data_IF_891416959204
#
_entry.id   IF_891416959204
#
_cell.length_a   1.000
_cell.length_b   1.000
_cell.length_c   1.000
_cell.angle_alpha   90.00
_cell.angle_beta   90.00
_cell.angle_gamma   90.00
#
_symmetry.space_group_name_H-M   'P 1'
#
loop_
_entity.id
_entity.type
_entity.pdbx_description
1 polymer ?
#
# COMPACT_ATOMS: atom_id res chain seq x y z
N UNK A 1 43.20 27.98 -9.81
CA UNK A 1 43.08 28.90 -8.73
C UNK A 1 42.78 27.70 -7.68
N UNK A 2 42.99 28.58 -6.49
CA UNK A 2 43.27 27.74 -5.08
C UNK A 2 41.85 27.44 -4.77
N UNK A 3 41.36 26.37 -4.53
CA UNK A 3 39.83 26.36 -4.15
C UNK A 3 39.98 26.66 -2.45
N UNK A 4 38.51 27.98 -2.57
CA UNK A 4 38.79 28.09 -1.08
C UNK A 4 37.40 27.58 0.15
N UNK A 5 38.01 27.50 1.05
CA UNK A 5 36.91 26.62 2.19
C UNK A 5 35.19 27.38 1.81
N UNK A 6 35.02 28.96 1.46
CA UNK A 6 34.51 29.00 1.08
C UNK A 6 33.61 28.70 -0.13
N UNK A 7 33.87 28.59 -1.04
CA UNK A 7 33.80 27.94 -2.64
C UNK A 7 32.75 27.05 -2.28
N UNK A 8 33.52 25.70 -1.55
CA UNK A 8 33.26 24.86 -1.39
C UNK A 8 31.77 24.77 -0.53
N UNK A 9 31.86 25.50 0.94
CA UNK A 9 30.21 26.14 1.67
C UNK A 9 29.47 26.36 0.67
N UNK A 10 29.78 27.10 -0.28
CA UNK A 10 28.54 27.77 -1.07
C UNK A 10 28.40 26.84 -1.97
N UNK A 11 28.71 26.20 -3.05
CA UNK A 11 28.56 25.27 -3.62
C UNK A 11 27.55 24.30 -3.20
N UNK A 12 28.43 23.65 -2.30
CA UNK A 12 27.35 22.39 -1.37
C UNK A 12 26.02 23.33 -0.52
N UNK A 13 25.68 24.42 -0.56
CA UNK A 13 24.73 24.95 -0.22
C UNK A 13 23.92 25.25 -1.00
N UNK A 14 24.52 25.29 -2.54
CA UNK A 14 23.48 25.27 -3.20
C UNK A 14 23.05 23.66 -4.19
N UNK A 15 24.00 22.61 -3.88
CA UNK A 15 23.67 21.32 -4.68
C UNK A 15 23.47 20.87 -3.41
N UNK A 16 23.64 20.63 -2.36
CA UNK A 16 23.59 20.02 -1.49
C UNK A 16 24.48 18.46 -1.15
N UNK A 17 25.37 18.21 -2.12
CA UNK A 17 26.00 17.42 -2.39
C UNK A 17 26.88 17.03 -1.39
N UNK A 18 27.59 16.27 -1.28
CA UNK A 18 29.29 15.66 -0.20
C UNK A 18 29.60 16.71 -0.14
N UNK A 19 30.94 16.97 1.13
CA UNK A 19 31.68 17.68 0.87
C UNK A 19 33.03 17.02 0.08
N UNK A 20 33.35 15.84 -0.08
CA UNK A 20 34.07 15.32 -1.01
C UNK A 20 34.05 15.60 -2.50
N UNK A 21 32.77 15.52 -2.79
CA UNK A 21 32.24 15.31 -3.84
C UNK A 21 32.24 17.00 -4.65
N UNK A 22 31.92 17.94 -4.01
CA UNK A 22 31.97 19.50 -3.46
C UNK A 22 33.20 19.84 -3.85
N UNK A 23 34.27 19.28 -3.48
CA UNK A 23 36.04 19.80 -3.37
C UNK A 23 36.21 19.19 -4.66
N UNK A 24 36.04 17.92 -5.55
CA UNK A 24 36.07 16.87 -6.01
C UNK A 24 36.06 17.81 -7.52
N UNK A 25 34.66 18.61 -7.42
CA UNK A 25 34.01 18.87 -8.72
C UNK A 25 34.88 20.11 -9.17
N UNK A 26 34.91 21.24 -8.27
CA UNK A 26 35.39 22.39 -7.99
C UNK A 26 36.52 22.27 -8.55
N UNK A 27 37.77 21.13 -7.95
CA UNK A 27 39.05 20.99 -8.38
C UNK A 27 38.64 20.57 -9.78
N UNK A 28 38.31 19.57 -10.37
CA UNK A 28 38.09 19.36 -12.04
C UNK A 28 37.59 20.47 -12.49
N UNK A 29 36.38 21.43 -12.39
CA UNK A 29 36.02 22.84 -12.93
C UNK A 29 36.90 23.62 -12.65
N UNK A 30 38.12 23.84 -11.99
CA UNK A 30 38.87 25.15 -12.33
C UNK A 30 38.08 25.81 -11.40
N UNK A 31 37.56 25.99 -10.05
CA UNK A 31 36.68 26.61 -9.65
C UNK A 31 35.48 27.70 -10.40
N UNK A 32 35.12 26.95 -11.46
CA UNK A 32 34.53 27.17 -12.04
C UNK A 32 32.49 26.45 -11.90
N UNK A 33 31.86 27.20 -11.16
CA UNK A 33 30.56 26.73 -10.62
C UNK A 33 29.75 25.98 -10.75
N UNK A 34 29.65 26.39 -12.40
CA UNK A 34 28.27 26.13 -13.27
C UNK A 34 29.26 25.01 -13.94
N UNK A 35 30.38 24.92 -14.80
CA UNK A 35 31.13 23.03 -14.65
C UNK A 35 30.72 22.23 -13.57
N UNK A 36 31.25 22.69 -12.32
CA UNK A 36 31.30 21.93 -11.07
C UNK A 36 29.70 21.59 -10.69
N UNK A 37 28.27 22.41 -10.78
CA UNK A 37 27.54 21.91 -10.67
C UNK A 37 27.20 20.77 -11.72
N UNK A 38 26.86 21.09 -13.37
CA UNK A 38 27.10 19.67 -14.38
C UNK A 38 27.80 18.27 -13.70
N UNK A 39 29.31 18.45 -13.53
CA UNK A 39 29.98 17.36 -12.68
C UNK A 39 29.11 17.12 -11.97
N UNK A 40 28.69 17.46 -11.03
CA UNK A 40 28.07 16.46 -9.92
C UNK A 40 26.79 16.04 -10.04
N UNK A 41 26.24 17.19 -11.08
CA UNK A 41 24.97 16.24 -11.54
C UNK A 41 25.11 14.96 -12.98
N UNK A 42 25.96 14.75 -13.32
CA UNK A 42 26.76 13.68 -13.90
C UNK A 42 26.97 12.77 -13.02
N UNK A 43 27.94 12.71 -12.49
CA UNK A 43 28.26 11.94 -11.39
C UNK A 43 26.66 11.04 -10.30
N UNK A 44 25.65 12.01 -9.48
CA UNK A 44 24.85 11.94 -9.53
C UNK A 44 23.54 11.00 -9.69
N UNK A 45 23.33 11.19 -11.11
CA UNK A 45 22.83 10.08 -12.64
C UNK A 45 23.67 8.55 -12.53
N UNK A 46 24.93 8.50 -12.42
CA UNK A 46 25.85 7.89 -12.51
C UNK A 46 25.48 6.69 -11.01
N UNK A 47 25.56 7.66 -10.34
CA UNK A 47 24.95 6.96 -8.60
C UNK A 47 23.80 6.18 -8.82
N UNK A 48 23.21 7.12 -9.17
CA UNK A 48 21.55 6.40 -9.40
C UNK A 48 20.84 5.13 -10.15
N UNK A 49 21.96 5.27 -11.74
CA UNK A 49 22.15 4.84 -12.62
C UNK A 49 22.50 2.96 -11.78
N UNK A 50 23.59 2.92 -10.90
CA UNK A 50 23.85 1.75 -10.26
C UNK A 50 22.59 1.22 -9.28
N UNK A 51 22.40 1.61 -9.04
CA UNK A 51 21.30 1.64 -7.57
C UNK A 51 19.44 1.28 -8.44
N UNK A 52 19.79 1.44 -9.61
CA UNK A 52 18.18 0.71 -10.36
C UNK A 52 17.54 -0.65 -9.60
N UNK A 53 18.42 -1.56 -9.34
CA UNK A 53 17.94 -2.75 -8.84
C UNK A 53 17.34 -3.34 -7.25
N UNK A 54 18.33 -2.09 -6.40
CA UNK A 54 17.42 -2.08 -5.26
C UNK A 54 16.01 -1.44 -5.01
N UNK A 55 15.35 -2.04 -3.87
CA UNK A 55 14.23 -1.94 -3.17
C UNK A 55 13.96 -0.61 -2.53
N UNK A 56 12.96 0.31 -2.66
CA UNK A 56 12.56 1.13 -2.01
C UNK A 56 11.15 0.83 -1.35
N UNK A 57 11.29 0.76 0.01
CA UNK A 57 10.67 0.50 0.91
C UNK A 57 9.80 1.46 1.93
N UNK A 58 10.36 2.62 2.08
CA UNK A 58 10.41 3.64 2.50
C UNK A 58 9.78 5.10 1.31
N UNK A 59 9.63 6.12 1.74
CA UNK A 59 9.29 7.62 1.21
C UNK A 59 8.41 8.64 1.92
N UNK A 60 7.59 9.14 0.76
CA UNK A 60 7.17 10.42 1.66
C UNK A 60 5.57 9.73 0.58
N UNK A 61 4.46 10.54 0.92
CA UNK A 61 3.21 10.68 0.21
C UNK A 61 2.71 11.80 0.93
N UNK A 62 2.45 12.71 0.16
CA UNK A 62 2.31 14.00 0.26
C UNK A 62 0.77 14.20 -0.37
N UNK A 63 -0.54 14.85 0.30
CA UNK A 63 -1.51 14.93 -0.44
C UNK A 63 -2.09 16.72 -0.60
N UNK A 64 -2.40 17.07 -1.45
CA UNK A 64 -2.97 18.35 -1.62
C UNK A 64 -4.60 18.94 -2.35
N UNK A 65 -5.21 19.52 -1.74
CA UNK A 65 -6.32 20.08 -2.82
C UNK A 65 -6.64 21.49 -2.68
N UNK A 66 -7.06 21.96 -4.03
CA UNK A 66 -7.25 23.49 -4.54
C UNK A 66 -8.61 23.02 -5.35
N UNK A 67 -9.22 24.27 -5.39
CA UNK A 67 -10.42 24.68 -6.02
C UNK A 67 -10.71 23.87 -7.34
N UNK A 68 -11.71 22.06 -7.13
CA UNK A 68 -11.92 21.50 -8.52
C UNK A 68 -10.68 20.47 -8.32
N UNK A 69 -9.97 20.64 -7.90
CA UNK A 69 -8.80 19.34 -8.04
C UNK A 69 -7.97 19.23 -6.82
N UNK A 70 -7.75 17.84 -6.93
CA UNK A 70 -6.54 17.37 -5.50
C UNK A 70 -5.61 16.54 -6.27
N UNK A 71 -4.86 16.42 -5.58
CA UNK A 71 -3.73 15.45 -5.80
C UNK A 71 -2.94 14.64 -5.03
N UNK A 72 -2.18 13.76 -4.81
CA UNK A 72 -1.43 13.09 -3.96
C UNK A 72 0.07 12.30 -4.79
N UNK A 73 1.25 13.17 -4.74
CA UNK A 73 2.04 12.32 -4.95
C UNK A 73 3.27 11.51 -4.10
N UNK A 74 3.44 10.56 -4.64
CA UNK A 74 4.67 9.78 -3.71
C UNK A 74 5.93 9.56 -4.17
N UNK A 75 6.89 9.73 -3.43
CA UNK A 75 8.29 9.67 -3.79
C UNK A 75 8.68 8.81 -2.79
N UNK A 76 9.61 7.52 -3.26
CA UNK A 76 10.09 6.27 -2.33
C UNK A 76 12.08 6.60 -2.07
N UNK A 77 12.09 5.74 -1.42
CA UNK A 77 13.66 6.02 -0.83
C UNK A 77 13.98 4.39 0.05
N UNK A 78 15.09 3.95 -0.22
CA UNK A 78 15.42 3.00 0.61
C UNK A 78 15.08 3.03 1.90
N UNK A 79 15.44 3.96 2.64
CA UNK A 79 15.80 4.21 4.15
C UNK A 79 14.61 5.53 4.79
N UNK A 80 14.31 4.67 5.88
CA UNK A 80 13.29 6.31 6.90
C UNK A 80 13.97 7.03 6.97
N UNK A 81 15.47 7.21 7.22
CA UNK A 81 15.79 7.79 7.88
C UNK A 81 15.97 9.34 6.85
N UNK A 82 16.15 8.85 5.11
CA UNK A 82 16.07 10.01 4.34
C UNK A 82 14.67 10.16 4.00
N UNK A 83 13.86 9.49 3.69
CA UNK A 83 12.24 9.76 4.01
C UNK A 83 11.73 11.17 4.92
N UNK A 84 12.09 10.90 6.28
CA UNK A 84 11.65 11.63 7.09
C UNK A 84 12.95 13.10 7.39
N UNK A 85 14.09 12.61 6.30
CA UNK A 85 14.76 14.37 5.58
C UNK A 85 14.06 15.37 4.94
N UNK A 86 14.22 16.81 5.97
CA UNK A 86 13.59 17.72 5.59
C UNK A 86 13.73 18.39 3.92
N UNK A 87 15.15 17.74 3.25
CA UNK A 87 14.93 17.70 2.08
C UNK A 87 14.06 17.49 0.89
N UNK A 88 14.33 16.10 1.49
CA UNK A 88 13.28 15.39 0.58
C UNK A 88 11.45 15.39 0.80
N UNK A 89 11.34 15.50 2.16
CA UNK A 89 9.92 15.98 1.99
C UNK A 89 9.73 17.46 1.42
N UNK A 90 10.83 18.72 1.23
CA UNK A 90 10.27 19.64 0.71
C UNK A 90 10.41 19.54 -1.18
N UNK A 91 10.85 18.28 -1.43
CA UNK A 91 11.01 18.20 -3.23
C UNK A 91 10.00 17.28 -3.07
N UNK A 92 9.25 16.48 -2.14
CA UNK A 92 8.28 15.98 -3.02
C UNK A 92 6.82 17.00 -2.96
N UNK A 93 7.17 17.53 -1.95
CA UNK A 93 6.13 19.18 -1.75
C UNK A 93 6.28 19.77 -3.04
N UNK A 94 7.44 20.47 -3.70
CA UNK A 94 7.77 21.28 -5.06
C UNK A 94 6.84 20.50 -6.14
N UNK A 95 6.84 18.95 -6.05
CA UNK A 95 6.52 18.00 -6.90
C UNK A 95 4.74 18.14 -7.27
N UNK A 96 4.91 17.59 -5.58
CA UNK A 96 3.12 18.15 -5.86
C UNK A 96 2.38 19.25 -5.92
N UNK A 97 3.17 20.19 -5.42
CA UNK A 97 2.61 21.79 -5.75
C UNK A 97 2.90 22.17 -7.56
N UNK A 98 3.50 21.45 -8.35
CA UNK A 98 3.51 21.64 -9.49
C UNK A 98 2.30 20.86 -10.22
N UNK A 99 2.21 19.24 -9.71
CA UNK A 99 1.45 18.65 -10.12
C UNK A 99 0.11 19.56 -10.05
N UNK A 100 -0.45 19.87 -8.98
CA UNK A 100 -1.33 20.12 -8.82
C UNK A 100 -1.90 21.85 -9.38
N UNK A 101 -0.62 22.51 -9.41
CA UNK A 101 -0.72 23.69 -10.34
C UNK A 101 -1.17 23.22 -12.06
N UNK A 102 -0.45 21.93 -12.25
CA UNK A 102 -0.54 21.84 -14.26
C UNK A 102 -2.02 20.81 -14.19
N UNK A 103 -2.90 20.78 -12.80
CA UNK A 103 -3.65 19.98 -13.08
C UNK A 103 -2.91 18.61 -13.67
N UNK A 104 -2.30 17.76 -12.93
CA UNK A 104 -1.55 16.50 -13.81
C UNK A 104 -2.68 15.40 -14.10
N UNK A 105 -2.78 14.89 -15.06
CA UNK A 105 -4.01 13.03 -15.24
C UNK A 105 -3.21 12.47 -15.26
N UNK A 106 -1.76 12.17 -14.93
CA UNK A 106 -0.68 11.02 -15.13
C UNK A 106 0.71 10.81 -14.36
N UNK A 107 1.31 9.54 -13.83
CA UNK A 107 2.47 10.05 -12.86
C UNK A 107 3.33 10.43 -14.37
N UNK A 108 3.37 10.32 -15.33
CA UNK A 108 4.36 10.67 -16.50
C UNK A 108 4.00 11.85 -17.19
N UNK A 109 2.60 12.92 -17.09
CA UNK A 109 3.02 14.08 -16.55
C UNK A 109 3.61 14.67 -15.90
N UNK A 110 3.38 14.03 -14.72
CA UNK A 110 4.05 14.94 -13.22
C UNK A 110 5.94 14.98 -13.72
N UNK A 111 5.93 13.55 -13.72
CA UNK A 111 7.47 13.51 -13.86
C UNK A 111 8.45 14.13 -15.01
N UNK A 112 7.42 14.88 -15.89
CA UNK A 112 8.05 15.99 -17.10
C UNK A 112 7.88 17.17 -16.80
N UNK A 113 7.40 17.09 -15.36
CA UNK A 113 6.71 18.86 -15.19
C UNK A 113 8.13 19.98 -14.63
N UNK A 114 8.37 21.03 -15.27
CA UNK A 114 9.08 22.01 -14.34
C UNK A 114 9.10 22.62 -12.84
N UNK A 115 10.12 22.31 -12.15
CA UNK A 115 9.77 23.04 -10.95
C UNK A 115 10.05 24.22 -11.19
N UNK A 116 10.33 24.82 -10.08
CA UNK A 116 10.43 26.33 -9.44
C UNK A 116 11.92 26.80 -10.07
N UNK A 117 12.47 26.06 -9.72
CA UNK A 117 14.32 25.90 -10.49
C UNK A 117 14.33 25.74 -11.96
N UNK A 118 13.52 25.31 -12.55
CA UNK A 118 13.59 24.89 -13.76
C UNK A 118 14.07 23.81 -14.27
N UNK A 119 14.05 22.77 -13.75
CA UNK A 119 14.42 20.95 -13.40
C UNK A 119 13.43 20.52 -13.78
N UNK A 120 13.38 19.10 -14.21
CA UNK A 120 12.38 18.34 -14.62
C UNK A 120 11.80 17.33 -13.30
N UNK A 121 10.66 17.34 -12.78
CA UNK A 121 10.62 16.60 -11.43
C UNK A 121 11.27 15.25 -11.29
N UNK A 122 11.28 14.47 -12.15
CA UNK A 122 12.26 13.33 -12.07
C UNK A 122 14.08 13.65 -12.22
N UNK A 123 14.23 14.49 -12.52
CA UNK A 123 15.29 14.83 -13.00
C UNK A 123 15.87 15.42 -11.42
N UNK A 124 14.96 16.06 -10.48
CA UNK A 124 15.46 16.71 -9.24
C UNK A 124 15.03 15.23 -8.68
N UNK A 125 14.45 14.18 -8.56
CA UNK A 125 14.58 12.93 -7.68
C UNK A 125 15.59 12.07 -8.10
N UNK A 126 16.43 12.26 -9.60
CA UNK A 126 17.41 11.64 -9.68
C UNK A 126 18.50 12.18 -9.38
N UNK A 127 18.44 13.64 -9.28
CA UNK A 127 19.66 13.80 -8.56
C UNK A 127 19.27 13.56 -6.80
N UNK A 128 18.72 13.97 -6.52
CA UNK A 128 18.39 13.69 -4.67
C UNK A 128 19.47 12.24 -4.37
N UNK A 129 18.98 11.47 -5.69
CA UNK A 129 19.16 10.05 -5.43
C UNK A 129 20.95 9.57 -5.35
N UNK A 130 20.95 10.14 -6.37
CA UNK A 130 22.85 10.62 -6.52
C UNK A 130 23.32 11.12 -5.09
N UNK A 131 22.67 12.41 -4.75
CA UNK A 131 23.30 13.29 -3.49
C UNK A 131 23.32 12.55 -2.08
N UNK A 132 22.32 11.82 -1.75
CA UNK A 132 21.86 10.43 -0.73
C UNK A 132 22.55 9.35 -0.66
N UNK A 133 22.75 9.13 -1.59
CA UNK A 133 23.65 7.68 -2.60
C UNK A 133 22.22 6.61 -2.39
N UNK A 134 21.08 7.27 -2.07
CA UNK A 134 19.76 6.05 -2.28
C UNK A 134 19.36 6.26 -3.36
N UNK A 135 18.64 5.01 -3.60
CA UNK A 135 17.60 4.80 -4.49
C UNK A 135 16.41 5.40 -4.37
N UNK A 136 16.30 6.43 -5.67
CA UNK A 136 14.71 6.74 -5.12
C UNK A 136 14.02 7.13 -6.23
N UNK A 137 12.46 6.84 -6.07
CA UNK A 137 11.45 6.97 -7.35
C UNK A 137 10.52 7.90 -7.67
N UNK A 138 9.76 8.41 -8.18
CA UNK A 138 9.08 9.13 -8.37
C UNK A 138 7.88 7.94 -8.56
N UNK A 139 6.78 7.59 -8.14
CA UNK A 139 6.37 6.36 -8.30
C UNK A 139 4.64 6.60 -8.15
N UNK A 140 4.14 7.22 -7.46
CA UNK A 140 3.01 7.30 -6.97
C UNK A 140 2.26 8.74 -7.23
N UNK A 141 1.64 8.77 -8.25
CA UNK A 141 0.55 10.07 -8.02
C UNK A 141 -0.87 9.36 -8.69
N UNK A 142 -2.01 10.09 -7.62
CA UNK A 142 -3.17 10.21 -8.01
C UNK A 142 -3.86 11.26 -7.98
N UNK A 143 -4.68 11.41 -8.77
CA UNK A 143 -5.75 12.89 -8.83
C UNK A 143 -7.45 12.43 -8.75
N UNK A 144 -7.68 13.80 -8.06
CA UNK A 144 -9.25 13.71 -8.36
C UNK A 144 -10.02 15.30 -8.61
N UNK A 145 -10.53 15.31 -9.61
CA UNK A 145 -11.01 16.65 -10.37
C UNK A 145 -12.71 16.45 -9.66
N UNK A 146 -12.56 17.55 -9.51
CA UNK A 146 -14.10 18.10 -9.06
C UNK A 146 -14.24 18.98 -7.62
N UNK A 147 -15.51 19.81 -7.40
CA UNK A 147 -15.24 20.09 -5.73
C UNK A 147 -15.69 18.63 -4.39
N UNK A 148 -15.60 19.59 -3.31
CA UNK A 148 -15.35 18.63 -2.40
C UNK A 148 -14.88 17.47 -1.89
N UNK A 149 -13.54 17.76 -2.75
CA UNK A 149 -12.60 16.74 -1.93
C UNK A 149 -11.91 16.64 -0.99
N UNK A 150 -12.10 15.85 0.62
CA UNK A 150 -11.70 15.66 1.48
C UNK A 150 -9.97 15.20 1.24
N UNK A 151 -9.16 15.69 1.96
CA UNK A 151 -7.57 15.07 1.21
C UNK A 151 -7.47 14.62 3.46
N UNK A 152 -6.74 13.82 3.39
CA UNK A 152 -5.88 13.34 5.08
C UNK A 152 -4.70 13.07 4.82
N UNK A 153 -3.78 12.96 5.08
CA UNK A 153 -2.32 12.48 5.55
C UNK A 153 -2.47 11.44 6.98
N UNK A 154 -2.13 10.59 6.75
CA UNK A 154 -2.78 9.73 8.36
C UNK A 154 -1.30 10.29 9.06
N UNK A 155 -2.32 10.81 10.16
CA UNK A 155 -1.08 11.30 11.67
C UNK A 155 -0.55 12.15 11.33
N UNK A 156 -0.37 12.88 10.16
CA UNK A 156 0.83 13.73 9.38
C UNK A 156 2.55 12.68 9.46
N UNK A 157 2.38 11.49 8.87
CA UNK A 157 3.36 10.64 8.92
C UNK A 157 4.08 10.64 7.59
N UNK A 158 3.07 10.99 7.07
CA UNK A 158 3.80 11.16 4.91
C UNK A 158 3.49 10.24 4.58
N UNK A 159 3.10 9.03 5.16
CA UNK A 159 3.48 7.40 4.61
C UNK A 159 1.99 7.03 4.14
N UNK A 160 1.24 7.73 4.28
CA UNK A 160 -0.21 7.12 3.64
C UNK A 160 -1.45 8.36 3.76
N UNK A 161 -1.65 8.80 2.78
CA UNK A 161 -2.61 9.68 2.22
C UNK A 161 -4.10 9.16 1.44
N UNK A 162 -5.22 10.08 1.87
CA UNK A 162 -6.43 9.27 0.87
C UNK A 162 -7.04 10.70 0.57
N UNK A 163 -7.87 10.08 -0.73
CA UNK A 163 -8.67 11.87 -0.82
C UNK A 163 -10.06 10.91 -1.16
N UNK A 164 -11.01 11.92 -0.53
CA UNK A 164 -12.61 11.34 -1.06
C UNK A 164 -13.30 12.24 -1.37
N UNK A 165 -13.88 12.18 -2.68
CA UNK A 165 -14.94 13.02 -3.29
C UNK A 165 -16.25 12.98 -2.85
N UNK A 166 -17.02 14.13 -2.49
CA UNK A 166 -18.99 13.87 -2.62
C UNK A 166 -19.53 14.48 -3.06
N UNK A 167 -20.60 14.34 -3.13
CA UNK A 167 -21.61 14.93 -4.01
C UNK A 167 -21.96 16.64 -3.38
N UNK A 168 -21.31 16.69 -2.01
CA UNK A 168 -21.70 18.10 -1.30
C UNK A 168 -20.79 18.27 -0.55
N UNK A 169 -20.47 19.44 -0.42
CA UNK A 169 -19.64 20.01 0.70
C UNK A 169 -19.93 19.51 2.54
N UNK A 170 -19.26 18.73 2.87
CA UNK A 170 -19.58 18.41 4.46
C UNK A 170 -17.73 18.25 4.72
N UNK A 171 -17.18 19.26 5.70
CA UNK A 171 -16.37 19.12 5.95
C UNK A 171 -15.48 17.90 6.83
N UNK A 172 -16.41 17.89 8.05
CA UNK A 172 -16.14 16.39 8.86
C UNK A 172 -16.48 15.38 8.69
N UNK A 173 -17.59 15.35 8.12
CA UNK A 173 -18.16 13.76 7.50
C UNK A 173 -16.75 13.92 5.98
N UNK A 174 -16.08 14.26 5.65
CA UNK A 174 -15.55 14.00 4.11
C UNK A 174 -14.15 13.75 5.57
N UNK A 175 -13.80 14.30 6.15
CA UNK A 175 -12.22 13.92 6.78
C UNK A 175 -12.72 12.46 7.63
N UNK A 176 -13.98 12.20 8.54
CA UNK A 176 -14.06 10.93 9.02
C UNK A 176 -14.23 9.87 7.55
N UNK A 177 -14.54 9.94 6.56
CA UNK A 177 -14.59 8.43 5.37
C UNK A 177 -13.52 8.98 5.42
N UNK A 178 -12.27 10.26 4.87
CA UNK A 178 -11.19 9.87 4.81
C UNK A 178 -10.41 8.84 5.46
N UNK A 179 -10.55 9.17 7.07
CA UNK A 179 -10.00 8.58 8.35
C UNK A 179 -10.59 7.11 7.85
N UNK A 180 -11.49 6.88 7.85
CA UNK A 180 -11.70 5.74 7.61
C UNK A 180 -11.73 4.46 6.71
N UNK A 181 -11.50 5.49 5.20
CA UNK A 181 -10.50 5.01 3.76
C UNK A 181 -8.92 4.59 4.25
N UNK A 182 -8.26 5.53 4.57
CA UNK A 182 -6.93 5.08 5.63
C UNK A 182 -6.96 3.93 6.54
N UNK A 183 -7.92 3.76 7.44
CA UNK A 183 -8.32 2.84 8.20
C UNK A 183 -8.52 1.36 7.73
N UNK A 184 -9.30 1.29 6.76
CA UNK A 184 -10.31 0.04 6.49
C UNK A 184 -10.09 -0.32 5.14
N UNK A 185 -8.95 0.13 4.89
CA UNK A 185 -8.30 -0.19 3.30
C UNK A 185 -9.49 -0.60 2.38
N UNK A 186 -10.61 -0.18 2.26
CA UNK A 186 -11.31 -0.76 0.77
C UNK A 186 -10.72 -0.67 -0.49
N UNK A 187 -10.81 -1.89 -1.31
CA UNK A 187 -10.83 -2.41 -2.15
C UNK A 187 -11.43 -1.44 -3.69
N UNK A 188 -13.03 -1.39 -3.34
CA UNK A 188 -13.65 -0.64 -4.25
C UNK A 188 -14.70 0.32 -3.21
N UNK A 189 -15.49 0.89 -4.19
CA UNK A 189 -16.08 2.06 -3.39
C UNK A 189 -17.31 1.14 -2.92
N UNK A 190 -18.37 0.27 -3.55
CA UNK A 190 -18.99 -0.67 -3.88
C UNK A 190 -18.96 -1.72 -4.40
N UNK A 191 -20.26 -2.76 -4.48
CA UNK A 191 -19.88 -4.40 -5.00
C UNK A 191 -19.78 -3.71 -6.66
N UNK A 192 -20.81 -3.02 -7.11
CA UNK A 192 -20.20 -2.76 -8.61
C UNK A 192 -19.05 -2.35 -9.33
N UNK A 193 -18.32 -1.34 -8.34
CA UNK A 193 -16.98 -1.08 -8.86
C UNK A 193 -15.94 -2.08 -8.24
N UNK A 194 -15.78 -3.15 -8.12
CA UNK A 194 -14.78 -4.13 -8.55
C UNK A 194 -15.19 -5.14 -9.46
N UNK A 195 -13.84 -5.27 -9.99
CA UNK A 195 -13.33 -5.28 -11.26
C UNK A 195 -14.11 -7.47 -11.27
N UNK A 196 -14.41 -7.63 -12.71
CA UNK A 196 -15.01 -8.98 -11.98
C UNK A 196 -13.78 -10.02 -11.99
N UNK A 197 -13.06 -9.61 -12.48
CA UNK A 197 -11.66 -10.91 -12.33
C UNK A 197 -11.61 -11.23 -10.79
N UNK A 198 -11.72 -9.89 -9.98
CA UNK A 198 -11.61 -9.78 -8.96
C UNK A 198 -12.52 -10.58 -8.22
N UNK A 199 -14.20 -10.50 -8.45
CA UNK A 199 -14.92 -11.41 -7.63
C UNK A 199 -14.86 -12.70 -8.31
N UNK A 200 -14.86 -13.05 -9.67
CA UNK A 200 -14.00 -14.38 -10.00
C UNK A 200 -13.28 -15.30 -8.82
N UNK A 201 -11.86 -14.73 -8.61
CA UNK A 201 -10.77 -14.98 -8.35
C UNK A 201 -11.22 -15.20 -6.19
N UNK A 202 -12.02 -14.38 -5.58
CA UNK A 202 -12.64 -14.47 -4.73
C UNK A 202 -13.57 -15.23 -4.52
N UNK A 203 -14.62 -15.74 -5.14
CA UNK A 203 -15.67 -16.69 -5.86
C UNK A 203 -15.17 -18.00 -5.74
N UNK A 204 -13.91 -18.21 -6.50
CA UNK A 204 -13.18 -19.45 -6.33
C UNK A 204 -12.15 -19.97 -5.62
N UNK A 205 -11.81 -18.81 -4.59
CA UNK A 205 -11.24 -18.92 -3.51
C UNK A 205 -12.02 -19.39 -2.34
N UNK A 206 -13.25 -18.71 -2.07
CA UNK A 206 -14.30 -18.99 -1.42
C UNK A 206 -14.61 -20.51 -1.60
N UNK A 207 -15.22 -20.80 -3.07
CA UNK A 207 -15.66 -22.83 -3.41
C UNK A 207 -14.42 -23.32 -2.57
N UNK A 208 -13.13 -23.32 -2.87
CA UNK A 208 -11.94 -23.88 -2.71
C UNK A 208 -12.04 -23.97 -0.91
N UNK A 209 -12.10 -23.29 -0.17
CA UNK A 209 -11.96 -23.38 1.16
C UNK A 209 -13.50 -23.85 1.73
N UNK A 210 -14.28 -23.47 0.97
CA UNK A 210 -15.45 -24.34 1.65
C UNK A 210 -15.23 -25.93 1.26
N UNK A 211 -14.95 -26.43 -0.13
CA UNK A 211 -14.71 -27.60 0.26
C UNK A 211 -13.96 -28.09 0.92
N UNK A 212 -12.42 -27.43 1.46
CA UNK A 212 -11.54 -27.99 1.90
C UNK A 212 -12.25 -27.94 3.45
N UNK A 213 -13.16 -27.03 3.86
CA UNK A 213 -13.34 -27.65 5.62
C UNK A 213 -14.78 -28.14 5.69
N UNK A 214 -15.02 -28.21 4.34
CA UNK A 214 -16.28 -29.93 4.53
C UNK A 214 -15.68 -30.82 4.83
N UNK A 215 -14.52 -31.14 4.05
CA UNK A 215 -13.76 -32.38 4.50
C UNK A 215 -13.03 -32.66 5.90
N UNK A 216 -12.35 -31.41 6.40
CA UNK A 216 -11.85 -31.64 7.46
C UNK A 216 -12.91 -31.90 8.78
N UNK A 217 -13.79 -31.17 8.62
CA UNK A 217 -15.18 -31.03 9.59
C UNK A 217 -15.38 -32.91 9.57
N UNK A 218 -15.72 -33.29 8.04
CA UNK A 218 -16.19 -34.96 8.18
C UNK A 218 -14.96 -35.31 8.88
N UNK A 219 -13.47 -35.39 8.82
CA UNK A 219 -12.28 -35.96 8.86
C UNK A 219 -12.41 -35.80 10.33
N UNK A 220 -12.33 -34.79 11.17
CA UNK A 220 -12.54 -34.42 12.64
C UNK A 220 -13.59 -35.06 13.27
N UNK A 221 -14.87 -35.35 12.71
CA UNK A 221 -16.23 -35.90 13.19
C UNK A 221 -15.81 -37.69 13.17
N UNK A 222 -14.87 -38.05 11.96
CA UNK A 222 -14.69 -39.44 12.23
C UNK A 222 -13.84 -39.60 13.31
N UNK A 223 -12.27 -38.82 13.78
CA UNK A 223 -12.02 -39.08 14.60
C UNK A 223 -12.18 -39.18 15.47
N UNK A 224 -12.72 -38.14 16.11
CA UNK A 224 -13.71 -37.94 17.27
C UNK A 224 -14.75 -39.35 17.58
N UNK A 225 -15.21 -40.10 16.91
CA UNK A 225 -16.36 -41.13 16.65
C UNK A 225 -14.98 -42.16 16.79
N UNK A 226 -14.00 -42.32 16.36
CA UNK A 226 -13.10 -43.13 16.66
C UNK A 226 -12.34 -43.00 18.23
N UNK A 227 -12.69 -41.99 18.92
CA UNK A 227 -12.01 -41.64 19.85
C UNK A 227 -10.83 -40.99 19.85
N UNK A 228 -10.79 -41.02 18.86
CA UNK A 228 -8.86 -40.11 18.80
C UNK A 228 -9.25 -38.23 18.61
N UNK A 229 -8.68 -37.55 19.40
CA UNK A 229 -8.71 -36.06 19.67
C UNK A 229 -8.15 -35.64 18.22
N UNK A 230 -8.83 -34.94 17.43
CA UNK A 230 -8.36 -34.43 15.91
C UNK A 230 -7.21 -34.10 16.55
N UNK A 231 -6.97 -32.53 17.29
CA UNK A 231 -5.68 -31.88 17.85
C UNK A 231 -4.41 -32.85 17.87
N UNK A 232 -4.79 -34.07 18.24
CA UNK A 232 -3.46 -34.72 18.50
C UNK A 232 -2.79 -35.36 17.44
N UNK A 233 -3.62 -35.31 16.26
CA UNK A 233 -3.36 -35.86 14.93
C UNK A 233 -3.60 -34.85 13.33
N UNK A 234 -3.24 -33.26 13.98
CA UNK A 234 -3.79 -32.56 12.70
C UNK A 234 -2.27 -32.47 11.88
N UNK A 235 -0.98 -33.37 11.92
CA UNK A 235 -0.27 -33.24 11.51
C UNK A 235 0.54 -34.45 11.67
N UNK A 236 1.53 -35.31 10.68
CA UNK A 236 2.24 -36.08 10.73
C UNK A 236 3.19 -35.72 11.90
N UNK A 237 4.04 -34.27 11.69
CA UNK A 237 4.51 -34.06 13.25
C UNK A 237 4.32 -34.24 14.39
N UNK A 238 2.89 -34.21 14.41
CA UNK A 238 2.36 -33.70 15.70
C UNK A 238 2.02 -35.39 16.11
N UNK A 239 1.36 -36.17 15.08
CA UNK A 239 1.24 -37.28 15.31
C UNK A 239 2.15 -38.20 15.69
N UNK A 240 3.47 -37.65 15.25
CA UNK A 240 4.73 -38.79 15.45
C UNK A 240 5.33 -38.05 17.13
N UNK A 241 5.23 -36.48 16.92
CA UNK A 241 5.14 -36.00 18.58
C UNK A 241 4.44 -36.29 19.80
N UNK A 242 3.03 -36.68 19.62
CA UNK A 242 1.94 -36.86 20.44
C UNK A 242 2.42 -39.00 20.42
N UNK A 243 2.92 -39.66 20.29
CA UNK A 243 3.61 -41.21 20.15
C UNK A 243 4.50 -41.14 21.42
N UNK A 244 5.86 -40.30 20.61
CA UNK A 244 6.66 -40.27 21.21
C UNK A 244 6.84 -39.90 23.02
N UNK A 245 6.13 -38.59 22.92
CA UNK A 245 5.37 -38.69 24.55
C UNK A 245 4.10 -39.55 24.98
N UNK A 246 3.43 -40.34 24.74
CA UNK A 246 2.56 -41.34 25.16
C UNK A 246 1.15 -40.89 25.13
N UNK A 247 1.20 -39.63 24.78
CA UNK A 247 -0.27 -38.98 24.61
C UNK A 247 -1.09 -39.87 23.66
N UNK A 248 -0.82 -40.30 22.53
CA UNK A 248 -1.16 -41.38 21.59
C UNK A 248 -0.44 -42.23 20.92
N UNK A 249 -1.40 -43.53 21.06
CA UNK A 249 -0.89 -44.97 21.33
C UNK A 249 -0.30 -45.54 19.28
N UNK A 250 0.66 -46.23 19.28
CA UNK A 250 0.42 -46.26 17.67
C UNK A 250 -0.16 -46.78 16.95
N UNK A 251 -1.01 -47.28 17.44
CA UNK A 251 -2.16 -48.25 16.91
C UNK A 251 -3.62 -46.91 16.70
N UNK A 252 -3.86 -45.96 17.32
CA UNK A 252 -4.10 -44.70 17.21
C UNK A 252 -4.02 -44.09 15.86
N UNK A 253 -2.49 -44.05 16.24
CA UNK A 253 -1.78 -43.41 14.85
C UNK A 253 -2.13 -43.30 13.50
N UNK A 254 -1.66 -45.13 13.81
CA UNK A 254 -1.94 -45.37 12.30
C UNK A 254 -3.64 -45.60 11.71
N UNK A 255 -4.31 -45.69 12.59
CA UNK A 255 -5.91 -45.38 12.45
C UNK A 255 -5.88 -44.02 12.06
N UNK A 256 -5.48 -43.01 12.81
CA UNK A 256 -6.31 -41.59 12.84
C UNK A 256 -4.97 -41.35 11.03
N UNK A 257 -4.60 -41.76 10.69
CA UNK A 257 -3.75 -41.58 9.51
C UNK A 257 -4.37 -42.11 8.04
N UNK A 258 -5.55 -43.87 8.81
CA UNK A 258 -6.01 -44.40 7.10
C UNK A 258 -7.24 -43.76 7.56
N UNK A 259 -7.40 -42.93 9.04
CA UNK A 259 -9.40 -42.27 8.39
C UNK A 259 -8.96 -40.60 8.14
N UNK A 260 -8.03 -40.25 7.84
CA UNK A 260 -7.74 -39.03 7.14
C UNK A 260 -7.67 -39.06 5.90
N UNK A 261 -6.78 -40.27 5.48
CA UNK A 261 -7.08 -40.52 3.83
C UNK A 261 -8.29 -40.84 3.26
N UNK A 262 -8.98 -41.86 4.19
CA UNK A 262 -10.25 -42.92 3.51
C UNK A 262 -11.34 -41.55 3.64
N UNK A 263 -11.59 -40.74 4.80
CA UNK A 263 -13.06 -40.14 4.92
C UNK A 263 -12.56 -38.94 4.35
N UNK A 264 -11.58 -38.54 4.34
CA UNK A 264 -11.38 -37.04 3.41
C UNK A 264 -11.96 -37.05 1.42
N UNK A 265 -11.11 -38.20 0.87
CA UNK A 265 -11.44 -38.75 -0.11
C UNK A 265 -12.59 -39.22 -0.35
N UNK A 266 -13.19 -39.88 0.35
CA UNK A 266 -15.00 -40.06 0.02
C UNK A 266 -16.23 -39.01 0.45
N UNK A 267 -15.47 -37.93 1.27
CA UNK A 267 -16.28 -37.00 1.51
C UNK A 267 -15.65 -35.90 0.57
N UNK A 268 -14.91 -35.59 -0.21
CA UNK A 268 -14.38 -34.82 -1.52
C UNK A 268 -15.31 -35.09 -2.86
N UNK A 269 -15.42 -36.73 -2.88
CA UNK A 269 -16.21 -37.11 -3.67
C UNK A 269 -17.52 -37.21 -4.08
N UNK A 270 -17.78 -36.94 -2.90
CA UNK A 270 -19.40 -36.58 -2.50
C UNK A 270 -19.64 -35.57 -1.25
N UNK A 271 -19.13 -34.60 -2.12
CA UNK A 271 -19.82 -32.81 -1.47
C UNK A 271 -20.83 -32.67 -2.39
N UNK A 272 -21.81 -31.98 -1.69
CA UNK A 272 -22.88 -31.12 -2.63
C UNK A 272 -22.47 -29.78 -3.28
N UNK A 273 -22.59 -30.13 -4.25
CA UNK A 273 -22.17 -28.60 -5.09
C UNK A 273 -23.37 -27.36 -4.93
N UNK A 274 -24.30 -28.16 -4.34
CA UNK A 274 -25.21 -26.56 -4.25
C UNK A 274 -24.70 -25.93 -3.50
N UNK A 275 -24.75 -26.83 -2.38
CA UNK A 275 -24.36 -26.34 -0.93
C UNK A 275 -23.29 -25.90 -0.67
N UNK A 276 -21.94 -26.09 -1.25
CA UNK A 276 -20.69 -25.44 -1.56
C UNK A 276 -20.72 -23.83 -2.14
N UNK A 277 -22.40 -23.77 -3.47
CA UNK A 277 -22.31 -22.84 -3.83
C UNK A 277 -22.58 -21.52 -3.24
N UNK A 278 -23.68 -22.28 -2.18
CA UNK A 278 -24.47 -21.38 -1.91
C UNK A 278 -24.07 -20.98 -0.21
N UNK A 279 -22.79 -21.47 0.24
CA UNK A 279 -21.42 -21.42 1.19
C UNK A 279 -20.86 -20.39 0.76
N UNK A 280 -20.53 -20.34 -0.45
CA UNK A 280 -18.96 -19.36 -1.42
C UNK A 280 -20.04 -18.26 -1.89
N UNK A 281 -21.21 -17.72 -1.74
CA UNK A 281 -22.20 -16.97 -2.10
C UNK A 281 -21.81 -16.00 -1.19
N UNK A 282 -22.70 -16.77 -0.02
CA UNK A 282 -22.37 -15.96 1.54
C UNK A 282 -20.63 -15.33 1.78
N UNK A 283 -19.96 -16.61 1.29
CA UNK A 283 -18.59 -15.89 1.43
C UNK A 283 -18.16 -14.76 0.79
N UNK A 284 -18.40 -15.09 -0.40
CA UNK A 284 -17.85 -13.16 -0.90
C UNK A 284 -19.02 -12.37 -1.00
N UNK A 285 -20.24 -12.48 -0.43
CA UNK A 285 -21.58 -11.33 0.35
C UNK A 285 -20.71 -10.53 1.72
N UNK A 286 -20.00 -11.58 2.32
CA UNK A 286 -19.31 -11.45 3.33
C UNK A 286 -17.91 -10.46 3.01
N UNK A 287 -17.35 -11.00 1.84
CA UNK A 287 -16.17 -10.19 1.28
C UNK A 287 -16.56 -8.21 1.00
N UNK A 288 -17.67 -8.48 0.55
CA UNK A 288 -18.05 -7.34 -0.50
C UNK A 288 -18.47 -5.79 0.83
N UNK A 289 -19.07 -6.78 2.23
CA UNK A 289 -19.29 -5.95 3.00
C UNK A 289 -18.00 -5.60 4.00
N UNK A 290 -16.78 -6.65 4.14
CA UNK A 290 -15.89 -5.89 4.46
C UNK A 290 -14.55 -4.83 3.57
N UNK A 291 -15.14 -5.19 2.27
CA UNK A 291 -13.63 -4.79 1.46
C UNK A 291 -14.54 -3.39 0.23
N UNK A 292 -16.01 -3.32 0.45
CA UNK A 292 -16.58 -2.24 0.06
C UNK A 292 -16.77 -0.91 0.48
N UNK A 293 -16.30 0.36 0.61
CA UNK A 293 -15.98 1.60 1.26
C UNK A 293 -17.58 1.42 1.95
N UNK A 294 -18.22 1.86 0.82
CA UNK A 294 -19.51 1.76 1.52
C UNK A 294 -20.58 0.82 2.54
N UNK A 295 -20.11 -0.41 2.27
CA UNK A 295 -20.85 -1.22 3.11
C UNK A 295 -20.04 -1.63 4.29
N UNK A 296 -19.12 -1.08 4.54
CA UNK A 296 -18.01 -1.27 5.94
C UNK A 296 -19.16 -0.61 6.90
N UNK A 297 -18.78 -1.21 7.57
CA UNK A 297 -19.35 -0.67 9.25
C UNK A 297 -18.40 0.84 9.69
N UNK A 298 -19.27 1.69 9.88
CA UNK A 298 -18.64 3.58 10.35
C UNK A 298 -17.89 3.23 11.58
N UNK A 299 -16.56 3.30 11.06
CA UNK A 299 -15.67 3.18 12.49
C UNK A 299 -15.92 4.65 13.75
N UNK A 300 -16.69 6.01 13.13
CA UNK A 300 -16.59 6.90 13.70
C UNK A 300 -17.78 7.46 14.12
N UNK A 301 -18.59 6.41 14.43
CA UNK A 301 -19.98 6.53 15.08
C UNK A 301 -19.81 6.60 16.64
N UNK A 302 -20.78 6.96 17.35
CA UNK A 302 -20.71 6.47 18.74
C UNK A 302 -22.32 5.79 18.46
N UNK A 303 -22.45 4.69 19.10
CA UNK A 303 -23.63 3.70 19.43
C UNK A 303 -23.84 2.65 18.44
N UNK A 304 -24.79 2.36 18.00
CA UNK A 304 -24.51 0.93 16.87
C UNK A 304 -24.21 1.26 15.78
N UNK A 305 -23.86 -0.11 15.30
CA UNK A 305 -23.05 -0.23 14.18
C UNK A 305 -23.99 0.28 13.05
N UNK A 306 -23.65 0.89 11.94
CA UNK A 306 -24.13 1.40 10.99
C UNK A 306 -22.90 1.29 10.03
N UNK A 307 -23.40 0.71 8.36
CA UNK A 307 -22.53 1.16 7.61
C UNK A 307 -22.70 2.50 7.28
N UNK A 308 -21.26 2.78 6.34
CA UNK A 308 -20.62 4.07 5.82
C UNK A 308 -21.99 4.87 4.95
N UNK A 309 -22.56 3.80 4.01
CA UNK A 309 -23.85 4.23 3.32
C UNK A 309 -24.80 4.70 4.04
N UNK A 310 -25.13 4.05 5.21
CA UNK A 310 -26.39 4.49 5.93
C UNK A 310 -26.08 6.04 6.31
N UNK A 311 -25.24 5.93 7.31
CA UNK A 311 -24.24 7.42 7.67
C UNK A 311 -24.26 8.03 7.01
N UNK A 312 -23.73 8.28 5.81
CA UNK A 312 -23.71 9.24 4.88
C UNK A 312 -25.15 9.74 4.47
N UNK A 313 -26.17 8.88 4.20
CA UNK A 313 -27.15 8.53 3.85
C UNK A 313 -28.24 9.74 4.76
N UNK A 314 -27.97 9.15 5.66
CA UNK A 314 -28.52 10.37 7.25
C UNK A 314 -27.97 12.01 7.41
N UNK A 315 -27.08 12.48 6.26
CA UNK A 315 -25.98 13.51 6.22
C UNK A 315 -26.62 13.97 5.03
N UNK A 316 -27.56 13.25 4.00
CA UNK A 316 -27.52 14.13 2.45
C UNK A 316 -26.32 13.63 1.45
N UNK A 317 -25.45 12.48 2.40
CA UNK A 317 -24.01 13.02 1.20
C UNK A 317 -24.16 11.36 0.33
N UNK A 318 -23.33 11.92 -0.49
CA UNK A 318 -22.75 10.08 -1.40
C UNK A 318 -21.52 10.40 -1.67
N UNK A 319 -20.48 9.38 -1.89
CA UNK A 319 -19.47 9.45 -2.06
C UNK A 319 -19.59 9.42 -3.58
N UNK A 320 -18.45 9.84 -4.14
CA UNK A 320 -18.50 9.71 -6.04
C UNK A 320 -16.99 8.74 -6.38
N UNK A 321 -16.33 9.62 -5.26
CA UNK A 321 -14.78 8.27 -5.80
C UNK A 321 -13.75 9.02 -4.59
N UNK A 322 -12.80 8.36 -4.46
CA UNK A 322 -11.76 7.61 -3.60
C UNK A 322 -10.29 7.62 -4.23
N UNK A 323 -9.46 7.53 -3.22
CA UNK A 323 -8.12 7.29 -3.83
C UNK A 323 -7.07 6.91 -2.72
N UNK A 324 -6.65 5.88 -2.51
CA UNK A 324 -6.07 5.53 -1.26
C UNK A 324 -4.41 5.38 -1.77
N UNK A 325 -3.25 5.68 -1.25
CA UNK A 325 -2.10 5.43 -1.47
C UNK A 325 -1.04 5.65 -0.16
N UNK A 326 -0.47 4.25 0.04
CA UNK A 326 0.09 4.23 1.04
C UNK A 326 1.71 3.62 0.90
N UNK A 327 3.01 3.80 1.47
CA UNK A 327 3.89 3.10 1.71
C UNK A 327 4.33 1.70 2.39
N UNK A 328 3.40 1.35 3.17
CA UNK A 328 3.38 0.94 4.64
C UNK A 328 2.85 -0.19 3.46
N UNK A 329 3.66 -1.64 3.98
CA UNK A 329 2.77 -3.02 3.80
C UNK A 329 1.56 -3.28 3.88
N UNK A 330 0.22 -3.65 3.09
CA UNK A 330 -0.90 -3.83 4.11
C UNK A 330 -0.99 -5.23 4.54
#
# INVERSE_FOLDING_TARGET
MAISIEDIKKLRAMTGAGLADVKKALTEAEGDFDKAKELLRERGLAIAAKRSDRETSNGCVLVKKVEGFAAMVAVKCETDFVANGKDFIQMTQEILDAAVAARAKSLDEVKVLKLANGEEAQAVVTQRSGITGEKMELDGYNFLEGDNVSVYDHMGKHTLATMVQFNAENEDAGHKIAMQVAAMKPVALDESSVPQSVKDEEYKVAVEKTKEEQVEKAVAAALKKAGINPAHVDSDDHIESNVKKGWLTQEDADKARQIKETVAAEKAASLNESMIENIAKGRLAKFFKENCLVDQEFQFTEGDKITVKDWLKAQGLEIVAYKRFTLVAD
#
